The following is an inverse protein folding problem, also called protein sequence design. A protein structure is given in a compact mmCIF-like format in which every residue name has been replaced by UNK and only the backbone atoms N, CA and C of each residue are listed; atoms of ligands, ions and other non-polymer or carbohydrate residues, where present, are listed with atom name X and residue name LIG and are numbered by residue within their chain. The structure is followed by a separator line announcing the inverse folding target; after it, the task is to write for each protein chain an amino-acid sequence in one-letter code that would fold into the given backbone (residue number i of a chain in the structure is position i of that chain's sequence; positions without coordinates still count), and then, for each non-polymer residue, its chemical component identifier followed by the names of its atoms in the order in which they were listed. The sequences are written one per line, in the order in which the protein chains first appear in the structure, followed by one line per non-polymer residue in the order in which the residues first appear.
data_IF_435110685845
#
_entry.id   IF_435110685845
#
_cell.length_a   1.000
_cell.length_b   1.000
_cell.length_c   1.000
_cell.angle_alpha   90.00
_cell.angle_beta   90.00
_cell.angle_gamma   90.00
#
_symmetry.space_group_name_H-M   'P 1'
#
loop_
_entity.id
_entity.type
_entity.pdbx_description
1 polymer ?
#
# COMPACT_ATOMS: atom_id res chain seq x y z
N UNK A 1 12.76 40.00 17.99
CA UNK A 1 12.58 39.70 16.55
C UNK A 1 12.99 38.59 15.78
N UNK A 2 11.95 38.03 15.66
CA UNK A 2 11.83 36.64 15.47
C UNK A 2 12.43 36.30 13.40
N UNK A 3 13.59 36.27 12.78
CA UNK A 3 13.85 36.06 11.64
C UNK A 3 13.85 34.58 11.33
N UNK A 4 12.55 34.83 10.37
CA UNK A 4 12.08 33.29 9.64
C UNK A 4 12.98 33.32 8.03
N UNK A 5 14.00 31.97 8.39
CA UNK A 5 14.84 31.88 7.08
C UNK A 5 13.90 31.28 6.77
N UNK A 6 13.43 31.95 5.18
CA UNK A 6 12.84 31.08 4.10
C UNK A 6 13.78 30.36 3.30
N UNK A 7 14.10 29.38 3.71
CA UNK A 7 15.31 28.60 2.33
C UNK A 7 14.17 28.13 1.21
N UNK A 8 14.58 29.59 0.15
CA UNK A 8 14.70 29.30 -1.17
C UNK A 8 15.00 28.07 -1.45
N UNK A 9 14.44 26.81 -2.36
CA UNK A 9 14.97 25.89 -2.76
C UNK A 9 15.29 26.55 -4.42
N UNK A 10 16.07 26.56 -5.19
CA UNK A 10 16.42 26.72 -6.58
C UNK A 10 17.89 25.99 -6.56
N UNK A 11 18.76 25.75 -7.29
CA UNK A 11 18.30 25.03 -8.90
C UNK A 11 18.05 23.27 -8.70
N UNK A 12 17.49 22.59 -7.92
CA UNK A 12 16.81 21.33 -7.83
C UNK A 12 15.42 21.61 -8.60
N UNK A 13 14.81 20.63 -9.32
CA UNK A 13 13.31 20.72 -9.48
C UNK A 13 12.57 20.48 -8.03
N UNK A 14 11.90 21.82 -8.08
CA UNK A 14 11.00 21.64 -7.21
C UNK A 14 10.32 20.28 -6.32
N UNK A 15 10.00 19.27 -7.20
CA UNK A 15 10.06 17.78 -6.79
C UNK A 15 11.06 17.27 -5.60
N UNK A 16 12.23 17.55 -5.98
CA UNK A 16 13.56 16.69 -5.29
C UNK A 16 13.97 17.42 -3.84
N UNK A 17 13.15 18.53 -3.94
CA UNK A 17 13.29 18.92 -2.43
C UNK A 17 12.05 18.82 -1.67
N UNK A 18 10.97 18.71 -1.98
CA UNK A 18 10.09 18.17 -1.44
C UNK A 18 10.06 17.02 -1.11
N UNK A 19 10.20 15.80 -1.97
CA UNK A 19 11.03 14.59 -1.62
C UNK A 19 11.82 14.65 -0.30
N UNK A 20 13.24 15.42 -0.41
CA UNK A 20 14.09 15.42 0.64
C UNK A 20 13.03 15.98 1.86
N UNK A 21 12.35 16.88 2.17
CA UNK A 21 11.66 17.31 3.14
C UNK A 21 10.74 16.10 3.56
N UNK A 22 10.24 15.67 3.49
CA UNK A 22 9.32 14.34 3.34
C UNK A 22 10.53 13.20 4.28
N UNK A 23 11.39 12.89 3.68
CA UNK A 23 12.93 11.69 4.17
C UNK A 23 13.42 12.77 5.84
N UNK A 24 13.02 13.89 5.65
CA UNK A 24 13.88 14.36 6.71
C UNK A 24 12.54 14.27 7.74
N UNK A 25 11.51 13.92 7.66
CA UNK A 25 9.88 14.09 8.44
C UNK A 25 9.47 12.66 8.71
N UNK A 26 9.77 11.94 7.93
CA UNK A 26 9.63 10.36 8.06
C UNK A 26 10.73 9.40 7.42
N UNK A 27 11.45 9.26 9.31
CA UNK A 27 11.75 8.19 8.99
C UNK A 27 11.53 6.90 9.76
N UNK A 28 11.06 5.78 8.46
CA UNK A 28 10.24 4.60 9.23
C UNK A 28 11.27 4.03 9.61
N UNK A 29 11.23 3.63 10.94
CA UNK A 29 12.47 2.55 11.67
C UNK A 29 11.50 1.05 12.17
N UNK A 30 10.57 1.33 11.99
CA UNK A 30 9.67 -0.01 13.12
C UNK A 30 9.45 -0.92 12.06
N UNK A 31 9.47 -2.28 12.35
CA UNK A 31 9.45 -3.23 11.23
C UNK A 31 8.02 -4.01 11.42
N UNK A 32 7.50 -4.36 10.64
CA UNK A 32 5.84 -4.45 10.35
C UNK A 32 6.09 -6.01 10.71
N UNK A 33 5.64 -6.78 11.91
CA UNK A 33 6.40 -8.25 12.26
C UNK A 33 4.97 -9.08 12.40
N UNK A 34 3.37 -7.78 12.03
CA UNK A 34 2.45 -8.27 11.24
C UNK A 34 2.43 -9.29 9.58
N UNK A 35 2.82 -8.16 9.23
CA UNK A 35 3.63 -8.54 7.75
C UNK A 35 3.57 -10.09 7.25
N UNK A 36 4.38 -10.72 8.24
CA UNK A 36 4.94 -12.03 7.88
C UNK A 36 4.08 -12.81 8.20
N UNK A 37 2.79 -12.52 9.18
CA UNK A 37 1.69 -13.61 9.54
C UNK A 37 0.73 -13.70 8.34
N UNK A 38 0.58 -12.26 7.56
CA UNK A 38 -0.17 -12.11 6.30
C UNK A 38 0.11 -13.27 5.39
N UNK A 39 1.36 -12.45 4.87
CA UNK A 39 2.43 -13.20 3.92
C UNK A 39 2.01 -14.17 4.33
N UNK A 40 2.23 -15.46 4.71
CA UNK A 40 2.40 -17.03 5.47
C UNK A 40 1.44 -17.38 4.83
N UNK A 41 -0.04 -16.48 5.79
CA UNK A 41 -1.18 -17.16 5.27
C UNK A 41 -1.69 -17.50 3.30
N UNK A 42 -1.54 -15.96 2.62
CA UNK A 42 -1.61 -15.94 1.43
C UNK A 42 -0.93 -17.47 0.57
N UNK A 43 0.16 -16.91 1.10
CA UNK A 43 1.51 -18.03 0.06
C UNK A 43 0.51 -19.42 0.53
N UNK A 44 -0.20 -20.09 1.97
CA UNK A 44 -0.66 -21.14 1.86
C UNK A 44 -1.53 -21.77 1.18
N UNK A 45 -2.78 -20.24 0.90
CA UNK A 45 -3.99 -20.01 0.49
C UNK A 45 -3.52 -20.55 -1.36
N UNK A 46 -2.82 -19.40 -1.42
CA UNK A 46 -2.09 -19.94 -3.21
C UNK A 46 -1.27 -20.69 -3.00
N UNK A 47 -0.58 -21.80 -2.44
CA UNK A 47 0.23 -22.62 -2.49
C UNK A 47 0.30 -23.78 -4.52
N UNK A 48 -0.34 -23.38 -4.65
CA UNK A 48 -1.19 -24.03 -6.13
C UNK A 48 -0.48 -23.50 -7.36
N UNK A 49 -0.55 -22.17 -7.15
CA UNK A 49 -0.23 -20.91 -7.80
C UNK A 49 1.28 -20.39 -7.85
N UNK A 50 2.19 -21.00 -7.34
CA UNK A 50 3.52 -20.35 -7.05
C UNK A 50 3.23 -19.20 -6.99
N UNK A 51 3.00 -18.17 -5.90
CA UNK A 51 2.95 -17.08 -5.57
C UNK A 51 4.38 -17.10 -5.10
N UNK A 52 5.24 -15.43 -6.20
CA UNK A 52 6.17 -14.60 -5.81
C UNK A 52 6.35 -13.87 -4.26
N UNK A 53 6.82 -14.02 -3.89
CA UNK A 53 6.67 -12.82 -2.52
C UNK A 53 8.17 -12.55 -1.82
N UNK A 54 8.47 -11.43 -1.45
CA UNK A 54 9.27 -10.49 -1.53
C UNK A 54 9.55 -10.23 0.28
N UNK A 55 10.35 -10.38 0.78
CA UNK A 55 10.31 -9.74 2.04
C UNK A 55 11.36 -9.10 2.37
N UNK A 56 11.80 -8.30 3.46
CA UNK A 56 12.66 -7.46 4.52
C UNK A 56 13.83 -6.86 3.36
N UNK A 57 14.71 -7.27 3.17
CA UNK A 57 15.95 -7.08 2.15
C UNK A 57 15.41 -7.22 0.59
N UNK A 58 14.93 -7.77 0.45
CA UNK A 58 14.48 -8.27 -0.87
C UNK A 58 13.13 -7.17 -1.04
N UNK A 59 12.27 -7.38 0.02
CA UNK A 59 10.92 -5.99 -0.73
C UNK A 59 12.10 -4.58 -1.11
N UNK A 60 12.45 -4.28 -1.73
CA UNK A 60 13.02 -3.01 -2.05
C UNK A 60 12.22 -2.29 -3.37
N UNK A 61 12.73 -0.94 -3.12
CA UNK A 61 12.40 -0.06 -4.68
C UNK A 61 12.99 -1.01 -6.39
N UNK A 62 14.21 -0.85 -5.61
CA UNK A 62 15.03 -1.53 -6.68
C UNK A 62 14.54 -2.69 -7.42
N UNK A 63 14.30 -3.84 -6.38
CA UNK A 63 13.53 -5.11 -6.85
C UNK A 63 12.23 -5.16 -7.53
N UNK A 64 11.19 -4.26 -6.98
CA UNK A 64 10.30 -3.77 -7.61
C UNK A 64 10.22 -2.98 -9.14
N UNK A 65 11.14 -2.01 -9.00
CA UNK A 65 11.67 -1.73 -10.58
C UNK A 65 11.99 -2.26 -11.70
N UNK A 66 12.90 -3.26 -11.11
CA UNK A 66 13.44 -4.21 -12.07
C UNK A 66 12.13 -5.28 -12.33
N UNK A 67 10.94 -5.83 -11.17
CA UNK A 67 9.91 -6.63 -11.45
C UNK A 67 9.58 -5.76 -13.02
N UNK A 68 8.99 -4.17 -12.53
CA UNK A 68 8.47 -3.95 -13.91
C UNK A 68 9.16 -3.57 -15.38
N UNK A 69 10.32 -3.35 -15.08
CA UNK A 69 10.92 -2.90 -16.76
C UNK A 69 10.92 -5.12 -16.84
N UNK A 70 11.28 -5.97 -16.61
CA UNK A 70 10.91 -7.28 -17.17
C UNK A 70 9.49 -7.48 -17.45
N UNK A 71 8.86 -6.78 -17.58
CA UNK A 71 7.08 -7.01 -17.60
C UNK A 71 6.89 -8.47 -16.43
N UNK A 72 7.21 -8.28 -15.43
CA UNK A 72 7.03 -9.62 -14.46
C UNK A 72 5.22 -9.14 -13.87
N UNK A 73 5.52 -7.60 -13.56
CA UNK A 73 4.17 -7.28 -12.83
C UNK A 73 3.00 -7.52 -13.31
N UNK A 74 2.88 -7.09 -14.52
CA UNK A 74 1.94 -7.31 -15.66
C UNK A 74 1.76 -8.69 -16.25
N UNK A 75 2.18 -10.20 -15.12
CA UNK A 75 1.54 -11.15 -15.20
C UNK A 75 0.76 -11.17 -14.30
N UNK A 76 0.71 -10.48 -13.25
CA UNK A 76 0.00 -11.03 -11.92
C UNK A 76 -1.31 -10.12 -11.81
N UNK A 77 -2.17 -11.23 -11.53
CA UNK A 77 -3.92 -10.63 -11.39
C UNK A 77 -3.92 -9.59 -9.87
N UNK A 78 -2.88 -10.31 -9.11
CA UNK A 78 -3.35 -9.60 -7.42
C UNK A 78 -1.95 -9.35 -7.19
N UNK A 79 -1.50 -8.23 -6.77
CA UNK A 79 -0.32 -7.93 -6.18
C UNK A 79 -0.95 -7.19 -4.25
N UNK A 80 0.09 -7.50 -3.42
CA UNK A 80 -0.38 -6.94 -2.16
C UNK A 80 1.15 -6.34 -1.50
N UNK A 81 0.55 -5.49 -1.06
CA UNK A 81 1.77 -4.81 -0.42
C UNK A 81 1.67 -4.66 1.01
N UNK A 82 2.18 -5.11 2.07
CA UNK A 82 2.34 -5.18 3.41
C UNK A 82 3.05 -4.13 3.61
N UNK A 83 3.42 -2.90 2.93
CA UNK A 83 4.33 -2.10 3.12
C UNK A 83 3.97 -0.17 3.93
N UNK A 84 4.61 0.28 4.56
CA UNK A 84 4.07 1.57 5.05
C UNK A 84 3.81 2.08 4.08
N UNK A 85 2.95 3.15 3.92
CA UNK A 85 2.08 3.94 2.85
C UNK A 85 2.73 5.47 3.75
N UNK A 86 2.94 6.45 2.96
CA UNK A 86 2.98 7.97 3.13
C UNK A 86 1.93 8.79 1.94
N UNK A 87 0.77 8.97 2.52
CA UNK A 87 -0.26 10.13 2.19
C UNK A 87 0.06 11.67 2.37
N UNK A 88 0.09 12.22 0.75
CA UNK A 88 0.57 13.37 1.27
C UNK A 88 -0.93 14.35 0.72
N UNK A 89 -1.17 15.47 2.09
CA UNK A 89 -2.50 15.65 1.29
C UNK A 89 -2.34 17.35 0.28
N UNK A 90 -1.16 17.61 0.56
CA UNK A 90 -0.76 18.85 -0.05
C UNK A 90 -0.42 18.59 -1.29
N UNK A 91 0.21 17.39 -1.44
CA UNK A 91 1.15 16.82 -2.81
C UNK A 91 0.99 15.39 -3.04
N UNK A 92 -0.19 15.14 -3.78
CA UNK A 92 -0.90 13.88 -3.98
C UNK A 92 0.20 13.00 -4.57
N UNK A 93 0.51 13.57 -5.56
CA UNK A 93 1.98 12.69 -6.45
C UNK A 93 3.15 12.28 -5.76
N UNK A 94 3.21 12.64 -4.20
CA UNK A 94 4.32 12.32 -3.19
C UNK A 94 3.88 11.76 -2.13
N UNK A 95 2.81 11.08 -2.02
CA UNK A 95 1.95 9.63 -1.62
C UNK A 95 2.73 8.80 -1.85
N UNK A 96 3.40 7.77 -1.55
CA UNK A 96 4.60 6.89 -1.28
C UNK A 96 4.23 5.71 -0.71
N UNK A 97 4.62 4.65 -1.63
CA UNK A 97 5.36 3.15 -0.39
C UNK A 97 6.65 3.33 -0.30
N UNK A 98 6.47 2.61 0.89
CA UNK A 98 7.94 2.63 1.59
C UNK A 98 8.07 1.36 1.97
N UNK A 99 9.27 0.80 0.68
CA UNK A 99 10.00 -0.32 0.92
C UNK A 99 11.06 -0.28 1.76
N UNK A 100 12.49 -1.47 1.64
CA UNK A 100 13.59 -1.92 2.25
C UNK A 100 14.23 -0.06 1.89
N UNK A 101 14.48 0.44 3.05
CA UNK A 101 15.18 1.35 2.97
C UNK A 101 16.91 1.75 3.68
N UNK A 102 17.19 0.51 3.93
CA UNK A 102 18.55 -0.43 4.54
C UNK A 102 19.73 -0.78 3.30
N UNK A 103 20.67 -0.47 2.71
CA UNK A 103 21.65 -0.29 1.73
C UNK A 103 21.38 -0.10 0.71
N UNK A 104 20.33 0.81 0.54
CA UNK A 104 20.21 1.43 -1.05
C UNK A 104 21.01 1.83 -1.71
N UNK A 105 20.65 1.74 -3.08
CA UNK A 105 22.04 2.34 -4.28
C UNK A 105 21.78 3.28 -4.35
N UNK A 106 23.10 4.44 -4.63
CA UNK A 106 22.82 5.70 -5.00
C UNK A 106 21.46 5.83 -5.93
N UNK A 107 20.37 6.61 -6.07
CA UNK A 107 19.22 7.06 -6.46
C UNK A 107 17.96 6.29 -6.40
N UNK A 108 18.36 5.27 -5.23
CA UNK A 108 17.00 4.54 -4.59
C UNK A 108 16.54 4.75 -3.72
N UNK A 109 15.94 5.46 -2.78
CA UNK A 109 15.12 6.03 -1.93
C UNK A 109 14.22 5.27 -0.90
N UNK A 110 14.16 4.17 -1.78
CA UNK A 110 12.77 3.56 -1.10
C UNK A 110 11.40 4.13 -0.98
N UNK A 111 11.17 5.17 -1.67
CA UNK A 111 10.04 5.99 -1.44
C UNK A 111 9.38 5.69 -3.27
N UNK A 112 8.37 4.34 -3.00
CA UNK A 112 7.77 4.65 -4.92
C UNK A 112 6.80 5.12 -4.74
N UNK A 113 7.04 6.91 -5.28
CA UNK A 113 5.59 7.85 -4.94
C UNK A 113 4.84 7.46 -6.22
N UNK A 114 3.41 7.78 -5.98
CA UNK A 114 2.44 8.29 -6.18
C UNK A 114 2.86 8.45 -8.01
N UNK A 115 3.60 9.36 -8.25
CA UNK A 115 4.35 9.93 -9.81
C UNK A 115 5.03 8.93 -10.01
N UNK A 116 5.94 7.96 -9.82
CA UNK A 116 6.73 7.31 -10.12
C UNK A 116 5.09 6.02 -10.74
N UNK A 117 4.50 5.50 -9.80
CA UNK A 117 3.70 4.55 -10.23
C UNK A 117 2.84 4.67 -11.43
N UNK A 118 2.49 6.17 -11.89
CA UNK A 118 2.25 5.92 -13.60
C UNK A 118 3.18 5.55 -14.46
N UNK A 119 4.43 5.59 -14.23
CA UNK A 119 5.31 4.81 -14.99
C UNK A 119 5.27 3.12 -15.54
N UNK A 120 4.51 2.37 -14.23
CA UNK A 120 4.65 1.11 -14.46
C UNK A 120 3.35 0.62 -15.12
N UNK A 121 3.95 -0.94 -15.62
CA UNK A 121 3.07 -1.67 -16.49
C UNK A 121 2.50 -2.94 -15.59
N UNK A 122 0.91 -2.29 -15.21
CA UNK A 122 0.27 -3.75 -14.47
C UNK A 122 -0.98 -3.82 -15.72
N UNK A 123 -1.20 -5.04 -15.07
CA UNK A 123 -2.34 -5.61 -15.81
C UNK A 123 -3.20 -6.35 -14.55
N UNK A 124 -2.87 -5.86 -13.25
CA UNK A 124 -3.50 -6.33 -11.88
C UNK A 124 -5.07 -5.92 -11.94
N UNK A 125 -5.83 -7.37 -11.55
CA UNK A 125 -7.27 -6.85 -11.30
C UNK A 125 -7.25 -6.41 -10.23
N UNK A 126 -6.60 -6.46 -8.71
CA UNK A 126 -6.92 -6.08 -7.45
C UNK A 126 -5.21 -5.34 -7.09
N UNK A 127 -4.79 -4.54 -6.42
CA UNK A 127 -3.70 -4.05 -5.64
C UNK A 127 -4.18 -4.32 -3.91
N UNK A 128 -3.79 -4.78 -2.62
CA UNK A 128 -4.29 -4.93 -2.05
C UNK A 128 -2.46 -3.84 -0.94
N UNK A 129 -3.15 -2.79 -0.21
CA UNK A 129 -2.29 -1.85 0.81
C UNK A 129 -2.69 -2.71 1.87
N UNK A 130 -1.94 -3.45 2.91
CA UNK A 130 -2.34 -3.99 4.17
C UNK A 130 -1.66 -3.64 5.50
N UNK A 131 -0.48 -2.79 5.34
CA UNK A 131 -0.26 -1.99 6.16
C UNK A 131 0.13 -0.20 6.50
N UNK A 132 -0.87 0.83 6.11
CA UNK A 132 -0.55 1.79 6.00
C UNK A 132 -0.86 2.43 7.41
N UNK A 133 0.16 2.69 7.88
CA UNK A 133 0.25 4.10 8.43
C UNK A 133 0.09 4.92 8.41
N UNK A 134 -1.19 5.25 7.30
CA UNK A 134 -1.35 6.15 6.20
C UNK A 134 -1.82 7.75 7.77
N UNK A 135 -0.27 8.45 8.02
CA UNK A 135 -1.41 9.79 8.72
C UNK A 135 -0.69 9.23 10.10
N UNK A 136 0.36 9.40 10.59
CA UNK A 136 0.32 9.68 11.88
C UNK A 136 -0.53 10.44 12.84
N UNK A 137 -1.51 10.39 12.79
CA UNK A 137 -2.38 11.22 13.48
C UNK A 137 -3.51 12.08 12.90
N UNK A 138 -3.25 12.31 11.63
CA UNK A 138 -4.75 13.42 11.03
C UNK A 138 -5.34 12.86 10.17
N UNK A 139 -6.75 12.91 9.90
CA UNK A 139 -8.01 12.71 9.65
C UNK A 139 -7.35 13.18 7.85
N UNK A 140 -7.17 11.69 6.84
CA UNK A 140 -7.18 12.46 5.85
C UNK A 140 -8.19 12.08 4.98
N UNK A 141 -8.67 13.70 5.15
CA UNK A 141 -9.46 13.84 4.53
C UNK A 141 -9.87 13.65 2.81
N UNK A 142 -10.94 12.72 2.48
CA UNK A 142 -11.17 11.77 1.60
C UNK A 142 -10.66 12.43 0.24
N UNK A 143 -10.32 13.49 0.01
CA UNK A 143 -9.77 13.98 -1.43
C UNK A 143 -7.98 13.60 -1.01
N UNK A 144 -7.26 13.40 -0.03
CA UNK A 144 -6.17 12.94 0.07
C UNK A 144 -5.88 11.61 -0.33
N UNK A 145 -6.82 10.86 -0.18
CA UNK A 145 -6.54 8.79 -0.43
C UNK A 145 -6.58 8.63 -1.44
N UNK A 146 -6.78 9.57 -2.69
CA UNK A 146 -6.45 9.21 -3.98
C UNK A 146 -5.66 9.36 -4.95
N UNK A 147 -4.13 10.18 -4.21
CA UNK A 147 -3.15 9.91 -4.79
C UNK A 147 -2.33 8.08 -5.25
N UNK A 148 -2.52 7.50 -4.10
CA UNK A 148 -1.87 6.09 -4.57
C UNK A 148 -3.31 5.65 -5.54
N UNK A 149 -4.15 4.73 -5.31
CA UNK A 149 -5.12 4.54 -6.09
C UNK A 149 -5.38 4.80 -7.63
N UNK A 150 -5.26 6.19 -7.43
CA UNK A 150 -5.20 6.76 -9.17
C UNK A 150 -4.13 6.41 -9.78
N UNK A 151 -3.01 6.52 -8.83
CA UNK A 151 -1.68 6.40 -9.50
C UNK A 151 -1.51 4.66 -10.36
N UNK A 152 -2.06 3.66 -9.12
CA UNK A 152 -1.74 2.74 -9.47
C UNK A 152 -3.20 2.25 -10.59
N UNK A 153 -4.40 3.06 -10.72
CA UNK A 153 -5.19 3.04 -11.79
C UNK A 153 -4.30 3.47 -13.13
N UNK A 154 -3.92 4.57 -13.04
CA UNK A 154 -2.93 5.08 -14.79
C UNK A 154 -2.15 4.02 -15.04
N UNK A 155 -1.30 3.16 -13.80
CA UNK A 155 -0.38 2.25 -14.06
C UNK A 155 -1.26 0.76 -14.68
N UNK A 156 -2.07 0.67 -14.66
CA UNK A 156 -3.02 -0.36 -15.02
C UNK A 156 -3.78 -1.38 -14.23
N UNK A 157 -3.28 -0.71 -13.39
CA UNK A 157 -4.55 -1.61 -11.92
C UNK A 157 -5.92 -1.49 -11.97
N UNK A 158 -6.78 -2.21 -12.01
CA UNK A 158 -8.41 -1.90 -12.02
C UNK A 158 -9.14 -1.50 -10.96
N UNK A 159 -8.22 -2.31 -9.37
CA UNK A 159 -8.75 -1.80 -8.17
C UNK A 159 -8.04 -1.96 -7.05
N UNK A 160 -8.10 -1.16 -6.20
CA UNK A 160 -7.41 -1.07 -5.18
C UNK A 160 -7.88 -1.15 -3.64
N UNK A 161 -7.47 -2.10 -2.91
CA UNK A 161 -8.02 -1.82 -1.36
C UNK A 161 -7.16 -1.39 -0.59
N UNK A 162 -7.39 -0.37 0.56
CA UNK A 162 -6.31 0.07 1.52
C UNK A 162 -6.95 0.17 2.97
N UNK A 163 -6.38 -0.11 3.75
CA UNK A 163 -6.69 0.66 5.07
C UNK A 163 -6.77 2.28 5.21
N UNK A 164 -7.76 2.91 5.80
CA UNK A 164 -7.68 4.01 6.47
C UNK A 164 -6.54 4.27 7.49
N UNK A 165 -6.36 3.69 8.69
CA UNK A 165 -6.46 3.37 9.73
C UNK A 165 -5.29 2.17 9.91
N UNK A 166 -4.41 2.33 11.06
CA UNK A 166 -3.57 1.18 11.35
C UNK A 166 -4.83 0.06 12.50
N UNK A 167 -4.80 -1.31 12.23
CA UNK A 167 -5.44 -2.10 13.03
C UNK A 167 -4.14 -3.00 12.92
N UNK A 168 -4.58 -4.04 14.18
CA UNK A 168 -3.40 -5.15 14.75
C UNK A 168 -3.74 -6.26 13.67
N UNK A 169 -2.16 -6.33 13.73
CA UNK A 169 -1.82 -7.10 12.90
C UNK A 169 -2.05 -8.74 12.68
N UNK A 170 -2.97 -9.24 14.02
CA UNK A 170 -3.89 -10.58 13.99
C UNK A 170 -5.01 -10.24 12.88
N UNK A 171 -5.71 -9.25 13.22
CA UNK A 171 -6.59 -9.06 12.72
C UNK A 171 -6.81 -8.52 11.18
N UNK A 172 -5.67 -7.57 10.96
CA UNK A 172 -5.83 -7.44 9.62
C UNK A 172 -5.02 -9.28 8.46
N UNK A 173 -4.02 -10.07 8.96
CA UNK A 173 -3.46 -11.05 8.45
C UNK A 173 -5.38 -11.79 8.21
N UNK A 174 -6.37 -12.04 9.61
CA UNK A 174 -7.20 -12.42 9.67
C UNK A 174 -8.10 -11.96 8.43
N UNK A 175 -8.36 -11.01 8.43
CA UNK A 175 -9.41 -10.66 7.41
C UNK A 175 -8.88 -10.27 5.99
N UNK A 176 -7.95 -9.86 5.37
CA UNK A 176 -7.01 -10.53 4.12
C UNK A 176 -7.19 -11.70 3.67
N UNK A 177 -7.07 -12.48 4.66
CA UNK A 177 -6.83 -14.08 4.09
C UNK A 177 -8.56 -14.69 3.94
N UNK A 178 -9.75 -14.35 4.72
CA UNK A 178 -11.07 -13.89 4.25
C UNK A 178 -11.88 -13.30 3.18
N UNK A 179 -11.19 -12.88 2.79
CA UNK A 179 -11.03 -11.67 1.29
C UNK A 179 -10.46 -12.57 0.44
N UNK A 180 -9.32 -13.33 0.46
CA UNK A 180 -8.68 -13.64 -0.44
C UNK A 180 -9.44 -15.13 -0.71
N UNK A 181 -9.78 -15.59 0.54
CA UNK A 181 -10.75 -17.22 -0.11
C UNK A 181 -11.79 -16.76 -0.55
N UNK A 182 -12.34 -15.91 -0.50
CA UNK A 182 -13.61 -15.40 -1.37
C UNK A 182 -13.64 -14.87 -2.76
N UNK A 183 -12.31 -14.13 -2.93
CA UNK A 183 -11.89 -13.96 -4.40
C UNK A 183 -11.38 -15.37 -5.04
N UNK A 184 -10.86 -16.32 -4.34
CA UNK A 184 -10.41 -17.68 -4.68
C UNK A 184 -11.25 -18.41 -5.36
N UNK A 185 -12.68 -18.43 -4.85
CA UNK A 185 -13.73 -19.18 -4.86
C UNK A 185 -14.42 -18.44 -5.84
N UNK A 186 -13.96 -16.92 -6.84
CA UNK A 186 -14.65 -17.08 -7.75
C UNK A 186 -15.71 -15.74 -7.48
N UNK A 187 -15.80 -15.35 -6.12
CA UNK A 187 -16.86 -14.02 -5.12
C UNK A 187 -16.09 -12.94 -6.16
N UNK A 188 -16.52 -11.92 -6.56
CA UNK A 188 -16.18 -10.34 -7.27
C UNK A 188 -15.37 -9.59 -6.08
N UNK A 189 -14.69 -8.33 -6.35
CA UNK A 189 -13.68 -8.16 -5.63
C UNK A 189 -14.91 -6.95 -4.34
N UNK A 190 -15.63 -6.26 -5.05
CA UNK A 190 -16.45 -5.57 -4.00
C UNK A 190 -17.57 -6.21 -3.29
N UNK A 191 -18.18 -7.72 -3.72
CA UNK A 191 -18.93 -8.54 -3.12
C UNK A 191 -18.08 -9.24 -1.80
N UNK A 192 -16.85 -9.97 -2.47
CA UNK A 192 -15.82 -10.15 -1.20
C UNK A 192 -15.64 -9.37 -0.08
N UNK A 193 -15.15 -8.15 -0.48
CA UNK A 193 -14.93 -7.04 0.49
C UNK A 193 -15.95 -7.31 1.41
N UNK A 194 -17.47 -6.75 0.92
CA UNK A 194 -18.65 -6.65 1.95
C UNK A 194 -18.94 -8.07 2.48
N UNK A 195 -18.78 -9.00 1.89
CA UNK A 195 -18.88 -10.58 2.87
C UNK A 195 -17.86 -10.53 3.64
N UNK A 196 -16.48 -9.99 3.50
CA UNK A 196 -15.75 -10.41 4.72
C UNK A 196 -16.20 -9.33 5.78
N UNK A 197 -16.29 -8.12 5.03
CA UNK A 197 -16.99 -7.15 6.52
C UNK A 197 -17.75 -7.21 7.49
N UNK A 198 -19.07 -8.17 6.75
CA UNK A 198 -20.18 -8.72 7.60
C UNK A 198 -20.07 -10.03 8.10
N UNK A 199 -18.96 -10.45 7.97
CA UNK A 199 -18.22 -11.87 8.87
C UNK A 199 -17.86 -11.21 9.57
N UNK A 200 -17.08 -10.55 9.77
CA UNK A 200 -16.42 -9.46 10.92
C UNK A 200 -17.53 -9.18 12.09
N UNK A 201 -18.35 -8.49 11.20
CA UNK A 201 -19.32 -8.21 12.03
C UNK A 201 -19.97 -9.07 12.90
N UNK A 202 -20.34 -10.47 12.13
CA UNK A 202 -21.47 -11.28 12.95
C UNK A 202 -20.13 -12.35 14.02
N UNK A 203 -18.98 -12.07 13.20
CA UNK A 203 -17.99 -12.59 14.55
C UNK A 203 -18.15 -12.35 16.16
N UNK A 204 -18.66 -11.54 16.10
CA UNK A 204 -19.11 -10.90 17.62
C UNK A 204 -17.72 -10.33 18.06
N UNK A 205 -17.55 -9.98 20.05
CA UNK A 205 -16.48 -9.61 20.51
C UNK A 205 -15.86 -8.36 19.82
N UNK A 206 -14.63 -8.22 20.32
CA UNK A 206 -13.97 -7.47 19.31
C UNK A 206 -14.00 -6.98 18.10
N UNK A 207 -13.82 -8.38 16.94
CA UNK A 207 -13.75 -7.96 15.53
C UNK A 207 -15.61 -7.45 14.97
N UNK A 208 -16.30 -7.28 15.80
CA UNK A 208 -17.64 -6.57 15.30
C UNK A 208 -17.83 -4.93 15.31
N UNK A 209 -16.63 -5.11 15.82
CA UNK A 209 -16.32 -3.16 16.50
C UNK A 209 -15.24 -2.48 14.85
N UNK A 210 -16.31 -0.99 14.85
CA UNK A 210 -15.71 -0.76 13.56
C UNK A 210 -14.52 -0.66 13.00
N UNK A 211 -13.69 -0.36 14.45
CA UNK A 211 -12.41 -0.01 13.82
C UNK A 211 -11.40 -1.30 13.25
N UNK A 212 -12.15 -2.67 13.26
CA UNK A 212 -11.26 -3.62 12.78
C UNK A 212 -11.93 -3.74 10.77
N UNK A 213 -12.93 -3.66 10.71
CA UNK A 213 -13.49 -3.97 9.22
C UNK A 213 -13.59 -2.50 8.42
N UNK A 214 -14.24 -1.86 9.48
CA UNK A 214 -14.33 -0.44 8.33
C UNK A 214 -12.82 0.43 8.01
N UNK A 215 -12.07 -0.12 8.38
CA UNK A 215 -10.73 0.71 7.46
C UNK A 215 -10.31 0.02 6.17
N UNK A 216 -10.66 -0.81 5.95
CA UNK A 216 -10.60 -1.27 4.63
C UNK A 216 -11.66 -0.73 3.78
N UNK A 217 -10.86 -0.47 2.89
CA UNK A 217 -12.19 0.53 1.50
C UNK A 217 -11.34 0.02 0.19
N UNK A 218 -12.21 0.54 -0.73
CA UNK A 218 -11.67 -0.40 -2.41
C UNK A 218 -12.05 1.17 -3.21
N UNK A 219 -11.15 1.30 -3.84
CA UNK A 219 -11.13 2.71 -4.67
C UNK A 219 -11.15 1.28 -6.21
N UNK A 220 -11.64 1.87 -7.12
CA UNK A 220 -11.36 1.03 -8.74
C UNK A 220 -13.22 1.44 -8.98
N UNK A 221 -13.27 0.21 -10.01
CA UNK A 221 -14.18 0.04 -10.70
C UNK A 221 -15.12 -1.59 -10.42
N UNK A 222 -16.40 -1.54 -10.87
CA UNK A 222 -17.21 -2.96 -10.82
C UNK A 222 -17.05 -3.35 -12.39
N UNK A 223 -16.78 -4.63 -12.35
CA UNK A 223 -16.49 -4.94 -13.53
C UNK A 223 -17.32 -6.22 -13.67
#
# INVERSE_FOLDING_TARGET
MHNIKSAMCNPYPYWQCCKNAIKRAYRIGAALPGTLKELKQLEKLFKGQKPRIYKQADATEMMLQNLSKQGVLAKYRYLVFSAHGYLSQEVPALSALVLGQVNNPAGIDGYVTAGEWTGYDLKSDLMVLSACETGLGEVVGGEGVMGLPYAFYVAGNKNTVLTLWSISDKVTAEFITSFFRKLKAGVGQIKALTATKREFIKRGGEYSKPKYWAAFVLYGVEH
#
